data_IF_381269026294
#
_entry.id   IF_381269026294
#
_cell.length_a   1.000
_cell.length_b   1.000
_cell.length_c   1.000
_cell.angle_alpha   90.00
_cell.angle_beta   90.00
_cell.angle_gamma   90.00
#
_symmetry.space_group_name_H-M   'P 1'
#
loop_
_entity.id
_entity.type
_entity.pdbx_description
1 polymer ?
#
# COMPACT_ATOMS: atom_id res chain seq x y z
N UNK A 1 52.33 33.48 -79.06
CA UNK A 1 51.59 33.45 -78.03
C UNK A 1 51.19 32.19 -76.73
N UNK A 2 50.07 31.37 -77.48
CA UNK A 2 49.61 30.91 -76.96
C UNK A 2 50.15 28.93 -77.18
N UNK A 3 51.48 29.05 -77.84
CA UNK A 3 52.32 28.04 -77.79
C UNK A 3 52.97 27.70 -76.77
N UNK A 4 53.59 29.01 -76.00
CA UNK A 4 54.62 28.93 -74.90
C UNK A 4 53.22 28.78 -73.25
N UNK A 5 51.93 29.09 -73.68
CA UNK A 5 50.81 28.86 -72.82
C UNK A 5 50.68 27.31 -72.33
N UNK A 6 51.19 26.55 -73.59
CA UNK A 6 50.73 25.21 -73.82
C UNK A 6 51.48 24.62 -73.13
N UNK A 7 53.52 24.74 -74.15
CA UNK A 7 54.28 24.31 -73.67
C UNK A 7 54.47 23.82 -71.90
N UNK A 8 53.73 24.81 -71.05
CA UNK A 8 53.81 24.48 -69.71
C UNK A 8 52.83 24.01 -69.19
N UNK A 9 51.78 23.71 -70.02
CA UNK A 9 49.86 22.59 -69.40
C UNK A 9 50.75 21.45 -69.17
N UNK A 10 51.58 20.55 -69.26
CA UNK A 10 51.49 19.64 -68.72
C UNK A 10 52.38 19.92 -66.92
N UNK A 11 52.69 21.01 -66.77
CA UNK A 11 53.45 21.77 -65.86
C UNK A 11 52.37 21.98 -64.95
N UNK A 12 51.74 22.93 -65.29
CA UNK A 12 50.78 23.47 -64.60
C UNK A 12 49.33 22.42 -64.55
N UNK A 13 48.97 20.98 -65.35
CA UNK A 13 48.13 20.10 -64.82
C UNK A 13 48.61 19.13 -63.88
N UNK A 14 50.08 18.98 -63.49
CA UNK A 14 50.59 18.31 -62.61
C UNK A 14 51.20 19.21 -61.35
N UNK A 15 50.82 20.36 -61.82
CA UNK A 15 51.07 21.26 -60.23
C UNK A 15 49.36 21.05 -59.44
N UNK A 16 48.50 21.40 -60.57
CA UNK A 16 47.20 21.04 -60.30
C UNK A 16 46.73 19.71 -59.54
N UNK A 17 47.10 18.83 -60.09
CA UNK A 17 47.14 17.61 -59.67
C UNK A 17 47.86 17.19 -58.41
N UNK A 18 49.05 17.52 -58.21
CA UNK A 18 49.62 17.61 -56.77
C UNK A 18 49.08 18.14 -55.92
N UNK A 19 48.56 19.58 -56.29
CA UNK A 19 47.71 20.29 -55.43
C UNK A 19 46.22 19.37 -54.94
N UNK A 20 45.48 19.05 -55.94
CA UNK A 20 44.48 18.21 -55.50
C UNK A 20 44.90 16.69 -54.88
N UNK A 21 45.66 16.49 -54.65
CA UNK A 21 46.32 15.24 -54.71
C UNK A 21 46.27 15.70 -52.67
N UNK A 22 47.41 16.97 -52.53
CA UNK A 22 48.14 17.08 -51.09
C UNK A 22 46.53 17.71 -50.44
N UNK A 23 45.44 18.49 -51.09
CA UNK A 23 43.98 18.61 -50.77
C UNK A 23 43.11 17.47 -50.24
N UNK A 24 43.19 16.62 -51.36
CA UNK A 24 42.82 15.32 -50.74
C UNK A 24 43.09 14.23 -49.31
N UNK A 25 44.29 14.42 -49.15
CA UNK A 25 45.16 13.71 -48.77
C UNK A 25 45.12 14.44 -46.88
N UNK A 26 45.02 15.50 -47.20
CA UNK A 26 44.68 16.61 -46.00
C UNK A 26 43.36 16.41 -45.62
N UNK A 27 42.16 16.19 -46.75
CA UNK A 27 40.79 16.07 -46.20
C UNK A 27 40.44 15.01 -45.37
N UNK A 28 41.29 13.76 -45.92
CA UNK A 28 41.53 12.18 -45.76
C UNK A 28 41.87 12.33 -44.25
N UNK A 29 42.80 12.96 -43.90
CA UNK A 29 43.86 13.24 -42.32
C UNK A 29 42.42 13.59 -41.24
N UNK A 30 42.32 14.58 -41.58
CA UNK A 30 41.23 15.92 -40.88
C UNK A 30 40.13 15.08 -40.78
N UNK A 31 39.94 14.17 -41.72
CA UNK A 31 38.34 12.95 -41.25
C UNK A 31 38.66 11.87 -40.23
N UNK A 32 39.73 11.46 -40.87
CA UNK A 32 40.49 10.30 -40.29
C UNK A 32 40.55 11.00 -38.29
N UNK A 33 41.01 11.95 -38.09
CA UNK A 33 41.65 12.54 -36.73
C UNK A 33 39.94 13.18 -35.95
N UNK A 34 39.24 13.42 -36.71
CA UNK A 34 37.69 13.83 -36.52
C UNK A 34 37.05 12.34 -36.21
N UNK A 35 37.02 11.93 -37.13
CA UNK A 35 36.42 10.13 -36.76
C UNK A 35 36.73 9.77 -35.83
N UNK A 36 38.02 9.61 -35.16
CA UNK A 36 37.93 8.89 -33.88
C UNK A 36 37.56 9.72 -32.68
N UNK A 37 36.62 11.01 -32.68
CA UNK A 37 36.48 11.63 -32.17
C UNK A 37 34.84 11.07 -31.43
N UNK A 38 34.10 10.87 -32.89
CA UNK A 38 32.52 10.33 -32.66
C UNK A 38 32.24 9.24 -31.68
N UNK A 39 33.80 7.99 -32.42
CA UNK A 39 33.36 6.93 -30.96
C UNK A 39 33.76 7.48 -29.33
N UNK A 40 33.79 8.36 -29.29
CA UNK A 40 34.17 8.54 -27.87
C UNK A 40 32.64 9.10 -27.22
N UNK A 41 31.81 9.69 -27.70
CA UNK A 41 30.75 10.70 -27.70
C UNK A 41 29.62 9.61 -27.63
N UNK A 42 29.37 8.32 -28.66
CA UNK A 42 28.37 7.68 -28.68
C UNK A 42 28.85 6.43 -27.36
N UNK A 43 30.36 6.55 -26.85
CA UNK A 43 30.01 5.34 -25.55
C UNK A 43 29.17 5.82 -24.15
N UNK A 44 29.65 7.10 -24.20
CA UNK A 44 28.68 8.00 -22.80
C UNK A 44 27.26 8.04 -23.43
N UNK A 45 26.97 8.49 -24.15
CA UNK A 45 25.01 7.95 -24.44
C UNK A 45 24.54 6.56 -24.23
N UNK A 46 25.05 5.81 -24.93
CA UNK A 46 24.81 4.24 -24.59
C UNK A 46 25.20 4.06 -23.35
N UNK A 47 26.07 4.52 -22.84
CA UNK A 47 26.29 4.26 -20.75
C UNK A 47 25.17 5.47 -20.30
N UNK A 48 24.93 6.44 -20.48
CA UNK A 48 23.73 6.89 -19.74
C UNK A 48 22.13 6.04 -19.94
N UNK A 49 22.03 6.08 -21.29
CA UNK A 49 20.95 5.07 -21.80
C UNK A 49 21.23 4.17 -21.19
N UNK A 50 22.06 3.26 -20.76
CA UNK A 50 21.99 1.48 -19.83
C UNK A 50 21.45 2.06 -18.22
N UNK A 51 22.06 3.18 -17.72
CA UNK A 51 22.04 3.52 -16.74
C UNK A 51 20.28 4.06 -16.30
N UNK A 52 19.66 4.75 -17.21
CA UNK A 52 18.03 5.02 -17.21
C UNK A 52 17.50 4.00 -17.74
N UNK A 53 18.31 2.77 -18.36
CA UNK A 53 17.28 1.28 -18.81
C UNK A 53 17.49 0.69 -17.32
N UNK A 54 18.60 0.69 -16.74
CA UNK A 54 18.77 -0.14 -15.03
C UNK A 54 17.66 0.34 -14.32
N UNK A 55 17.61 1.70 -14.71
CA UNK A 55 16.97 2.34 -13.39
C UNK A 55 15.36 2.51 -13.52
N UNK A 56 14.84 2.35 -14.69
CA UNK A 56 13.89 1.93 -15.11
C UNK A 56 12.78 0.94 -15.03
N UNK A 57 13.95 -0.23 -15.43
CA UNK A 57 13.69 -1.98 -14.90
C UNK A 57 13.40 -1.74 -13.46
N UNK A 58 14.11 -1.22 -12.57
CA UNK A 58 14.41 -1.63 -10.95
C UNK A 58 12.81 -0.75 -10.45
N UNK A 59 12.36 0.42 -11.17
CA UNK A 59 11.00 1.07 -11.06
C UNK A 59 9.71 -0.05 -11.62
N UNK A 60 10.01 -0.41 -12.49
CA UNK A 60 9.24 -1.63 -12.82
C UNK A 60 8.76 -2.87 -12.07
N UNK A 61 9.99 -2.81 -11.60
CA UNK A 61 10.30 -4.50 -10.17
C UNK A 61 9.84 -3.55 -9.18
N UNK A 62 10.01 -2.44 -8.88
CA UNK A 62 9.36 -2.30 -7.63
C UNK A 62 7.44 -1.70 -7.95
N UNK A 63 6.99 -1.34 -9.08
CA UNK A 63 5.98 -1.20 -9.34
C UNK A 63 5.17 -2.46 -9.07
N UNK A 64 5.23 -3.38 -9.35
CA UNK A 64 5.21 -5.11 -9.22
C UNK A 64 4.99 -5.36 -7.23
N UNK A 65 5.83 -4.90 -6.83
CA UNK A 65 5.94 -5.24 -5.09
C UNK A 65 5.13 -4.21 -4.94
N UNK A 66 5.41 -2.98 -5.18
CA UNK A 66 4.31 -1.51 -4.29
C UNK A 66 2.81 -2.63 -4.96
N UNK A 67 2.47 -3.00 -5.87
CA UNK A 67 1.42 -3.72 -6.14
C UNK A 67 0.75 -4.91 -5.49
N UNK A 68 1.91 -5.44 -5.16
CA UNK A 68 1.68 -7.12 -4.50
C UNK A 68 1.68 -6.47 -3.08
N UNK A 69 2.45 -5.49 -2.24
CA UNK A 69 1.91 -4.67 -0.79
C UNK A 69 0.95 -4.29 -0.42
N UNK A 70 0.10 -3.28 -1.86
CA UNK A 70 -1.10 -3.05 -1.42
C UNK A 70 -2.17 -3.67 -1.44
N UNK A 71 -1.96 -5.05 -2.14
CA UNK A 71 -3.05 -6.11 -2.28
C UNK A 71 -3.08 -6.79 -0.66
N UNK A 72 -1.61 -6.89 -0.16
CA UNK A 72 -1.18 -7.74 1.27
C UNK A 72 -1.76 -6.49 2.20
N UNK A 73 -1.86 -5.02 1.99
CA UNK A 73 -2.38 -4.13 3.05
C UNK A 73 -3.67 -3.72 2.93
N UNK A 74 -4.27 -3.89 1.40
CA UNK A 74 -5.93 -3.74 1.63
C UNK A 74 -6.76 -5.50 2.11
N UNK A 75 -5.74 -6.60 1.96
CA UNK A 75 -6.65 -7.60 2.42
C UNK A 75 -5.92 -7.74 4.21
N UNK A 76 -5.11 -6.70 4.61
CA UNK A 76 -5.00 -6.44 6.12
C UNK A 76 -6.07 -5.57 6.46
N UNK A 77 -6.50 -4.48 6.01
CA UNK A 77 -7.38 -3.30 6.18
C UNK A 77 -8.74 -3.54 6.56
N UNK A 78 -9.49 -4.59 5.88
CA UNK A 78 -10.36 -5.35 5.87
C UNK A 78 -10.71 -6.61 7.20
N UNK A 79 -9.12 -7.20 7.48
CA UNK A 79 -8.70 -7.71 9.08
C UNK A 79 -8.79 -6.83 9.60
N UNK A 80 -8.15 -5.56 10.07
CA UNK A 80 -8.39 -4.87 11.16
C UNK A 80 -9.58 -4.06 11.34
N UNK A 81 -10.88 -3.84 10.08
CA UNK A 81 -11.87 -3.18 10.52
C UNK A 81 -12.71 -4.46 11.24
N UNK A 82 -12.74 -5.58 10.80
CA UNK A 82 -13.64 -6.89 11.24
C UNK A 82 -12.79 -7.26 12.50
N UNK A 83 -11.57 -6.62 13.26
CA UNK A 83 -11.31 -7.04 14.36
C UNK A 83 -12.02 -5.68 15.37
N UNK A 84 -11.85 -4.65 14.68
CA UNK A 84 -11.74 -3.80 15.64
C UNK A 84 -13.96 -3.81 15.99
N UNK A 85 -14.05 -4.43 15.07
CA UNK A 85 -15.69 -4.76 15.59
C UNK A 85 -16.13 -5.60 16.27
N UNK A 86 -15.11 -6.58 16.25
CA UNK A 86 -15.40 -7.23 17.17
C UNK A 86 -14.50 -7.45 18.52
N UNK A 87 -13.57 -6.55 18.25
CA UNK A 87 -12.77 -5.64 19.89
C UNK A 87 -14.16 -5.13 20.44
N UNK A 88 -14.69 -4.05 19.53
CA UNK A 88 -15.59 -3.17 20.34
C UNK A 88 -16.69 -4.07 20.77
N UNK A 89 -17.64 -4.90 20.15
CA UNK A 89 -18.41 -5.80 20.72
C UNK A 89 -17.99 -6.40 22.10
N UNK A 90 -16.44 -7.22 22.06
CA UNK A 90 -16.16 -7.60 23.36
C UNK A 90 -15.92 -6.71 24.22
N UNK A 91 -15.39 -5.70 24.27
CA UNK A 91 -15.20 -4.73 25.33
C UNK A 91 -16.73 -4.07 25.91
N UNK A 92 -17.34 -4.11 25.26
CA UNK A 92 -19.16 -3.92 25.44
C UNK A 92 -19.59 -5.17 26.28
N UNK A 93 -19.01 -6.03 25.79
CA UNK A 93 -19.56 -7.62 26.43
C UNK A 93 -18.99 -7.65 27.77
N UNK A 94 -17.58 -7.22 27.81
CA UNK A 94 -16.86 -7.49 29.52
C UNK A 94 -17.23 -6.39 30.26
N UNK A 95 -17.39 -5.22 30.34
CA UNK A 95 -17.27 -4.38 30.55
C UNK A 95 -19.17 -4.80 31.20
N UNK A 96 -20.83 -4.50 30.79
CA UNK A 96 -21.34 -5.64 30.80
C UNK A 96 -21.83 -7.00 32.09
N UNK A 97 -21.08 -7.74 31.23
CA UNK A 97 -20.58 -8.91 32.07
C UNK A 97 -19.83 -9.09 33.72
N UNK A 98 -18.69 -7.74 33.85
CA UNK A 98 -18.36 -7.61 34.82
C UNK A 98 -19.75 -6.91 35.96
N UNK A 99 -20.23 -6.14 35.47
CA UNK A 99 -21.51 -5.68 36.42
C UNK A 99 -22.44 -6.52 36.59
N UNK A 100 -22.82 -7.13 35.70
CA UNK A 100 -23.53 -8.16 35.97
C UNK A 100 -23.67 -9.26 36.95
N UNK A 101 -22.03 -9.68 36.55
CA UNK A 101 -21.19 -10.75 38.02
C UNK A 101 -21.29 -9.73 38.61
N UNK A 102 -21.08 -8.74 39.11
CA UNK A 102 -20.83 -8.28 40.48
C UNK A 102 -21.83 -7.71 41.36
N UNK A 103 -23.17 -7.93 39.99
CA UNK A 103 -24.48 -7.07 40.69
C UNK A 103 -24.76 -8.55 41.39
N UNK A 104 -24.58 -9.66 40.39
CA UNK A 104 -25.38 -11.44 40.91
C UNK A 104 -24.76 -11.39 42.21
N UNK A 105 -23.72 -11.29 42.63
CA UNK A 105 -22.86 -11.30 43.75
C UNK A 105 -23.48 -11.10 45.14
N UNK A 106 -23.85 -9.85 44.89
CA UNK A 106 -24.39 -8.52 45.66
C UNK A 106 -25.95 -9.34 45.99
N UNK A 107 -26.83 -9.67 45.31
CA UNK A 107 -28.08 -10.11 45.22
C UNK A 107 -27.78 -11.55 45.84
N UNK A 108 -26.55 -12.21 45.85
CA UNK A 108 -26.69 -13.46 46.73
C UNK A 108 -26.22 -13.31 47.94
N UNK A 109 -25.50 -12.23 48.57
CA UNK A 109 -25.31 -10.94 49.64
C UNK A 109 -26.36 -10.86 50.24
N UNK A 110 -27.74 -10.82 49.69
CA UNK A 110 -29.00 -10.07 50.26
C UNK A 110 -28.55 -8.59 49.92
N UNK A 111 -28.56 -8.54 49.13
CA UNK A 111 -28.33 -6.80 48.98
C UNK A 111 -29.82 -6.06 48.71
N UNK A 112 -30.28 -5.15 49.05
CA UNK A 112 -31.49 -4.72 48.86
C UNK A 112 -31.58 -3.81 47.59
N UNK A 113 -32.76 -3.37 46.72
CA UNK A 113 -33.07 -3.33 45.48
C UNK A 113 -32.26 -1.93 44.74
N UNK A 114 -32.34 -1.02 45.96
CA UNK A 114 -31.77 0.30 46.09
C UNK A 114 -29.99 0.32 46.14
N UNK A 115 -29.66 -0.60 46.85
CA UNK A 115 -28.05 -0.64 46.82
C UNK A 115 -27.77 -1.12 45.36
N UNK A 116 -28.55 -1.97 44.66
CA UNK A 116 -27.82 -2.77 43.66
C UNK A 116 -28.33 -1.54 42.54
N UNK A 117 -29.18 -0.52 42.45
CA UNK A 117 -29.25 0.47 41.16
C UNK A 117 -27.95 1.51 41.62
N UNK A 118 -27.43 2.18 42.65
CA UNK A 118 -26.69 2.95 43.23
C UNK A 118 -25.55 2.01 42.99
N UNK A 119 -24.75 0.95 43.15
CA UNK A 119 -23.76 0.87 43.07
C UNK A 119 -22.95 0.16 41.95
N UNK A 120 -24.00 -0.96 41.35
CA UNK A 120 -24.13 -1.77 40.08
C UNK A 120 -24.41 -0.39 39.13
N UNK A 121 -25.00 0.53 38.87
CA UNK A 121 -25.61 1.60 37.97
C UNK A 121 -26.93 0.75 36.83
N UNK A 122 -27.35 -0.28 37.62
CA UNK A 122 -28.47 -0.94 36.81
C UNK A 122 -29.87 -0.39 37.16
N UNK A 123 -30.69 -0.45 35.69
CA UNK A 123 -31.88 0.11 35.78
C UNK A 123 -32.72 -0.64 36.59
N UNK A 124 -34.02 0.45 37.19
CA UNK A 124 -34.46 -0.75 38.20
C UNK A 124 -35.57 -1.79 37.44
N UNK A 125 -36.06 -2.11 36.39
CA UNK A 125 -36.42 -3.29 36.20
C UNK A 125 -35.02 -4.21 35.34
N UNK A 126 -34.33 -4.22 35.81
CA UNK A 126 -33.64 -5.25 35.18
C UNK A 126 -33.01 -5.45 37.18
N UNK A 127 -32.38 -4.77 37.76
CA UNK A 127 -32.80 -5.04 39.33
C UNK A 127 -33.63 -5.60 40.08
N UNK A 128 -34.56 -5.73 39.53
CA UNK A 128 -35.95 -6.22 40.33
C UNK A 128 -36.22 -7.53 39.53
N UNK A 129 -35.90 -7.39 38.67
CA UNK A 129 -35.72 -9.10 37.59
C UNK A 129 -34.89 -10.03 38.38
N UNK A 130 -33.55 -9.39 38.91
CA UNK A 130 -32.23 -10.13 38.94
C UNK A 130 -32.58 -10.60 40.39
N UNK A 131 -33.01 -9.96 41.24
CA UNK A 131 -33.04 -10.35 41.97
C UNK A 131 -35.00 -11.23 41.90
N UNK A 132 -36.19 -11.06 41.52
CA UNK A 132 -36.75 -11.73 41.36
C UNK A 132 -36.14 -13.70 41.10
N UNK A 133 -35.48 -13.61 40.31
CA UNK A 133 -34.88 -14.57 39.64
C UNK A 133 -33.74 -15.21 40.59
N UNK A 134 -33.44 -14.42 41.71
CA UNK A 134 -32.60 -15.14 42.67
C UNK A 134 -33.63 -15.82 43.87
N UNK A 135 -34.74 -15.10 44.15
CA UNK A 135 -35.66 -15.80 44.85
C UNK A 135 -36.38 -16.92 44.55
N UNK A 136 -36.44 -17.07 43.25
CA UNK A 136 -36.88 -18.58 42.67
C UNK A 136 -35.73 -19.54 42.83
N UNK A 137 -34.65 -19.26 42.33
CA UNK A 137 -33.73 -20.25 42.83
C UNK A 137 -33.01 -20.68 43.99
N UNK A 138 -34.11 -19.86 44.81
CA UNK A 138 -33.68 -19.58 46.59
C UNK A 138 -34.79 -20.69 47.19
N UNK A 139 -35.92 -20.67 46.14
CA UNK A 139 -37.06 -21.63 46.69
C UNK A 139 -37.98 -20.53 47.45
N UNK A 140 -38.11 -19.46 46.93
CA UNK A 140 -38.84 -18.57 47.85
C UNK A 140 -40.43 -18.56 46.96
N UNK A 141 -40.81 -18.84 45.68
CA UNK A 141 -41.72 -18.36 45.35
C UNK A 141 -42.27 -19.41 44.13
N UNK A 142 -43.70 -20.23 44.43
CA UNK A 142 -44.29 -21.07 43.81
C UNK A 142 -44.90 -20.30 42.30
N UNK A 143 -44.08 -20.20 40.93
CA UNK A 143 -45.11 -20.02 39.92
C UNK A 143 -45.72 -20.27 39.70
N UNK A 144 -46.91 -19.43 38.92
CA UNK A 144 -48.35 -19.84 37.80
C UNK A 144 -47.84 -20.17 36.44
N UNK A 145 -47.99 -21.12 35.73
CA UNK A 145 -47.44 -21.07 34.24
C UNK A 145 -47.76 -19.95 33.40
N UNK A 146 -46.14 -19.73 33.09
CA UNK A 146 -46.32 -18.62 31.67
C UNK A 146 -46.99 -19.07 30.42
N UNK A 147 -48.24 -18.81 30.34
CA UNK A 147 -48.99 -19.21 28.63
C UNK A 147 -48.39 -18.47 27.85
N UNK A 148 -47.37 -19.23 26.96
CA UNK A 148 -46.96 -18.69 25.60
C UNK A 148 -47.90 -18.98 24.81
N UNK A 149 -48.53 -18.24 24.06
CA UNK A 149 -49.64 -18.29 23.11
C UNK A 149 -48.69 -17.79 22.07
N UNK A 150 -48.45 -19.18 21.45
CA UNK A 150 -47.85 -18.94 20.06
C UNK A 150 -48.54 -19.09 19.10
N UNK A 151 -49.67 -18.21 19.22
CA UNK A 151 -50.74 -18.28 17.49
C UNK A 151 -50.51 -16.62 17.04
N UNK A 152 -49.78 -16.76 15.72
CA UNK A 152 -49.91 -15.64 15.14
C UNK A 152 -49.94 -16.48 13.64
N UNK A 153 -50.92 -17.41 13.18
CA UNK A 153 -50.76 -17.72 12.10
C UNK A 153 -50.92 -17.75 10.84
N UNK A 154 -49.97 -18.00 9.99
CA UNK A 154 -50.15 -18.29 8.46
C UNK A 154 -51.21 -18.92 8.04
#
# INVERSE_FOLDING_TARGET
MVIKFLLNTPIFLSVVALLTLVFVLLVLRLRFWISSKEKRQNKEIKELEKRLRKANQQLLEFRSIVVGLGEKVSGQQGVVENLRERVFKLEYTDDNDRLYTRATKMVQLGAELHELIEECELPKAEAEFMMSLQKKLTGQEKIPPLEINPDTKS
#
